data_IF_587822287957
#
_entry.id   IF_587822287957
#
_cell.length_a   1.000
_cell.length_b   1.000
_cell.length_c   1.000
_cell.angle_alpha   90.00
_cell.angle_beta   90.00
_cell.angle_gamma   90.00
#
_symmetry.space_group_name_H-M   'P 1'
#
loop_
_entity.id
_entity.type
_entity.pdbx_description
1 polymer ?
#
# COMPACT_ATOMS: atom_id res chain seq x y z
N UNK A 1 -43.54 17.67 -15.07
CA UNK A 1 -43.37 16.09 -15.24
C UNK A 1 -41.71 15.79 -16.22
N UNK A 2 -41.52 16.99 -16.61
CA UNK A 2 -40.21 17.02 -17.16
C UNK A 2 -38.94 17.10 -16.28
N UNK A 3 -39.43 18.12 -14.64
CA UNK A 3 -38.08 18.39 -14.21
C UNK A 3 -38.19 17.48 -13.23
N UNK A 4 -39.17 15.95 -13.04
CA UNK A 4 -39.05 14.85 -11.90
C UNK A 4 -37.58 14.51 -13.11
N UNK A 5 -37.75 13.98 -13.91
CA UNK A 5 -36.59 13.25 -14.50
C UNK A 5 -35.28 13.48 -14.32
N UNK A 6 -34.92 14.73 -14.81
CA UNK A 6 -34.11 15.39 -14.67
C UNK A 6 -32.88 15.44 -12.96
N UNK A 7 -34.31 16.19 -12.25
CA UNK A 7 -33.99 15.49 -10.84
C UNK A 7 -32.85 14.62 -10.42
N UNK A 8 -33.83 13.59 -10.72
CA UNK A 8 -33.16 12.27 -10.82
C UNK A 8 -32.09 11.97 -11.32
N UNK A 9 -31.76 12.38 -12.34
CA UNK A 9 -30.80 12.09 -12.68
C UNK A 9 -29.77 12.54 -12.59
N UNK A 10 -29.95 13.94 -12.18
CA UNK A 10 -28.82 14.50 -11.05
C UNK A 10 -28.35 14.02 -9.42
N UNK A 11 -29.17 13.37 -9.19
CA UNK A 11 -29.14 12.70 -8.13
C UNK A 11 -28.62 11.25 -8.29
N UNK A 12 -28.52 10.94 -9.10
CA UNK A 12 -27.90 9.24 -9.49
C UNK A 12 -26.55 9.66 -9.60
N UNK A 13 -26.26 10.72 -10.76
CA UNK A 13 -25.06 10.84 -10.96
C UNK A 13 -24.19 11.42 -9.78
N UNK A 14 -24.91 12.30 -9.09
CA UNK A 14 -23.95 12.64 -7.45
C UNK A 14 -23.57 11.18 -6.57
N UNK A 15 -24.49 10.50 -6.44
CA UNK A 15 -24.30 9.24 -6.04
C UNK A 15 -23.24 8.67 -6.21
N UNK A 16 -22.80 8.50 -7.50
CA UNK A 16 -21.58 7.60 -8.18
C UNK A 16 -20.19 8.48 -7.39
N UNK A 17 -20.35 9.49 -7.56
CA UNK A 17 -18.85 9.97 -7.13
C UNK A 17 -18.41 10.00 -6.04
N UNK A 18 -19.54 9.86 -4.83
CA UNK A 18 -19.40 9.29 -3.55
C UNK A 18 -18.56 8.02 -3.09
N UNK A 19 -18.30 6.96 -4.37
CA UNK A 19 -17.65 5.89 -4.55
C UNK A 19 -16.14 5.65 -4.86
N UNK A 20 -15.93 7.08 -5.20
CA UNK A 20 -14.42 7.15 -5.79
C UNK A 20 -13.14 7.70 -4.98
N UNK A 21 -13.84 7.37 -3.32
CA UNK A 21 -12.80 8.95 -2.54
C UNK A 21 -12.47 7.76 -1.06
N UNK A 22 -11.75 7.35 -1.18
CA UNK A 22 -11.22 6.37 -0.17
C UNK A 22 -9.67 5.92 -0.53
N UNK A 23 -8.46 6.46 -0.70
CA UNK A 23 -7.65 6.65 -0.69
C UNK A 23 -6.54 7.40 0.17
N UNK A 24 -5.49 6.55 0.57
CA UNK A 24 -4.88 6.62 2.00
C UNK A 24 -3.30 6.57 1.17
N UNK A 25 -2.61 7.71 1.84
CA UNK A 25 -1.20 7.74 1.23
C UNK A 25 -0.34 7.13 2.56
N UNK A 26 0.22 5.86 2.13
CA UNK A 26 0.87 5.04 3.31
C UNK A 26 2.54 5.51 2.90
N UNK A 27 3.25 5.88 3.77
CA UNK A 27 4.84 6.18 3.68
C UNK A 27 5.34 5.01 4.46
N UNK A 28 6.48 4.51 4.86
CA UNK A 28 7.34 4.00 5.50
C UNK A 28 8.28 3.89 5.55
N UNK A 29 9.58 2.89 6.10
CA UNK A 29 10.76 2.64 6.40
C UNK A 29 11.06 1.15 6.20
N UNK A 30 11.56 0.18 5.42
CA UNK A 30 11.82 -0.87 5.21
C UNK A 30 13.64 -1.12 6.17
N UNK A 31 13.59 -2.23 7.35
CA UNK A 31 14.98 -1.98 7.98
C UNK A 31 15.31 -3.66 7.61
N UNK A 32 16.86 -4.32 7.75
CA UNK A 32 17.17 -5.20 8.08
C UNK A 32 17.16 -5.77 9.41
N UNK A 33 16.46 -6.77 10.36
CA UNK A 33 16.67 -6.98 10.90
C UNK A 33 18.08 -7.55 11.79
N UNK A 34 18.52 -8.17 11.25
CA UNK A 34 20.06 -8.76 11.05
C UNK A 34 21.18 -7.44 11.46
N UNK A 35 20.98 -6.06 10.44
CA UNK A 35 22.02 -5.14 10.92
C UNK A 35 21.38 -3.93 11.22
N UNK A 36 20.00 -3.71 11.22
CA UNK A 36 19.25 -2.48 11.34
C UNK A 36 19.87 -1.45 10.51
N UNK A 37 19.94 -2.09 9.46
CA UNK A 37 19.93 -1.26 8.25
C UNK A 37 18.72 -0.99 7.36
N UNK A 38 18.67 0.21 6.54
CA UNK A 38 17.36 0.40 5.64
C UNK A 38 17.35 -0.66 4.79
N UNK A 39 16.50 -1.59 4.19
CA UNK A 39 16.82 -2.39 2.92
C UNK A 39 16.55 -1.36 1.74
N UNK A 40 17.81 -1.28 0.88
CA UNK A 40 17.65 -0.38 -0.34
C UNK A 40 17.19 -1.20 -1.48
N UNK A 41 15.39 -1.09 -2.35
CA UNK A 41 15.13 -1.63 -3.53
C UNK A 41 14.22 -2.86 -3.05
N UNK A 42 13.58 -2.24 -1.96
CA UNK A 42 12.43 -3.38 -1.21
C UNK A 42 11.33 -3.16 -1.93
N UNK A 43 10.74 -4.46 -2.34
CA UNK A 43 9.52 -4.43 -3.44
C UNK A 43 8.35 -4.23 -2.31
N UNK A 44 7.78 -3.44 -2.59
CA UNK A 44 6.27 -2.84 -1.86
C UNK A 44 5.39 -2.89 -2.46
N UNK A 45 4.19 -4.35 -3.01
CA UNK A 45 2.93 -4.47 -3.66
C UNK A 45 1.77 -4.61 -2.75
N UNK A 46 0.45 -4.06 -3.32
CA UNK A 46 -0.55 -3.74 -2.43
C UNK A 46 -1.39 -5.10 -3.39
N UNK A 47 -1.72 -6.01 -2.64
CA UNK A 47 -1.65 -7.28 -2.88
C UNK A 47 -3.24 -7.43 -3.67
N UNK A 48 -3.41 -8.51 -4.65
CA UNK A 48 -4.41 -8.15 -5.64
C UNK A 48 -4.44 -7.41 -6.61
N UNK A 49 -2.90 -6.52 -6.48
CA UNK A 49 -2.86 -5.23 -7.79
C UNK A 49 -1.92 -5.01 -8.01
N UNK A 50 -1.84 -4.30 -9.47
CA UNK A 50 -0.34 -4.15 -9.83
C UNK A 50 0.49 -3.03 -9.32
N UNK A 51 -0.28 -1.95 -8.08
CA UNK A 51 0.07 -1.22 -7.41
C UNK A 51 1.39 -1.40 -6.35
N UNK A 52 2.38 -0.97 -7.01
CA UNK A 52 3.66 -0.91 -5.96
C UNK A 52 4.75 0.08 -5.96
N UNK A 53 5.65 -0.19 -5.47
CA UNK A 53 6.93 1.08 -5.18
C UNK A 53 7.97 -0.09 -4.76
N UNK A 54 8.97 0.75 -4.74
CA UNK A 54 10.26 0.28 -4.07
C UNK A 54 10.64 1.30 -3.14
N UNK A 55 11.62 0.72 -2.18
CA UNK A 55 12.00 1.88 -0.95
C UNK A 55 13.54 2.24 -1.87
N UNK A 56 13.40 3.41 -1.20
CA UNK A 56 14.71 4.26 -1.90
C UNK A 56 16.20 4.18 -0.93
N UNK A 57 17.21 4.93 -1.56
CA UNK A 57 18.47 4.76 -0.26
C UNK A 57 18.64 4.81 1.13
N UNK A 58 17.55 5.21 1.82
CA UNK A 58 17.06 5.16 3.22
C UNK A 58 16.09 4.40 3.63
N UNK A 59 16.11 3.26 2.52
CA UNK A 59 14.89 2.76 2.99
C UNK A 59 13.45 3.27 2.91
N UNK A 60 13.08 4.24 2.53
CA UNK A 60 11.75 4.52 2.61
C UNK A 60 10.65 4.44 1.47
N UNK A 61 9.33 4.43 1.27
CA UNK A 61 9.23 4.12 0.61
C UNK A 61 7.25 5.08 0.52
N UNK A 62 6.56 5.48 -0.33
CA UNK A 62 5.49 6.28 -0.45
C UNK A 62 4.91 5.25 -1.64
N UNK A 63 3.12 5.09 -1.11
CA UNK A 63 2.34 4.81 -2.23
C UNK A 63 1.12 5.37 -2.04
N UNK A 64 -0.10 5.41 -2.68
CA UNK A 64 -1.51 5.51 -2.37
C UNK A 64 -2.35 4.25 -3.14
N UNK A 65 -2.75 3.93 -1.80
CA UNK A 65 -4.07 2.65 -1.92
C UNK A 65 -4.92 2.73 -0.95
N UNK A 66 -6.38 1.87 -0.68
CA UNK A 66 -7.32 2.06 -0.20
C UNK A 66 -7.00 1.35 1.18
N UNK A 67 -7.77 2.09 2.01
CA UNK A 67 -7.81 1.86 3.37
C UNK A 67 -8.24 0.36 3.58
N UNK A 68 -7.31 -0.20 4.58
CA UNK A 68 -6.89 -1.79 4.98
C UNK A 68 -6.56 -2.95 3.77
N UNK A 69 -6.00 -2.24 2.56
CA UNK A 69 -5.02 -3.20 2.32
C UNK A 69 -3.97 -3.69 2.20
N UNK A 70 -4.18 -4.70 2.19
CA UNK A 70 -2.64 -5.53 2.24
C UNK A 70 -1.82 -4.94 1.66
N UNK A 71 -0.13 -5.16 1.89
CA UNK A 71 0.75 -5.33 1.32
C UNK A 71 1.55 -5.66 1.57
N UNK A 72 2.19 -6.49 0.48
CA UNK A 72 3.54 -7.57 0.41
C UNK A 72 4.79 -7.03 -0.10
N UNK A 73 5.22 -7.15 1.29
CA UNK A 73 6.91 -6.67 1.07
C UNK A 73 7.86 -8.05 0.91
N UNK A 74 8.86 -7.42 0.00
CA UNK A 74 9.78 -8.90 -0.08
C UNK A 74 10.90 -7.89 -0.85
N UNK A 75 12.32 -8.74 -0.63
CA UNK A 75 13.27 -8.52 -1.06
C UNK A 75 14.45 -9.94 -0.99
N UNK A 76 14.84 -9.56 -1.84
CA UNK A 76 15.98 -10.91 -2.00
C UNK A 76 16.79 -11.38 -0.92
N UNK A 77 16.71 -12.45 -0.16
CA UNK A 77 17.37 -13.04 0.62
C UNK A 77 16.66 -12.54 1.89
N UNK A 78 15.64 -11.82 1.56
CA UNK A 78 14.67 -11.68 3.05
C UNK A 78 13.66 -12.59 3.16
N UNK A 79 13.05 -12.43 4.19
CA UNK A 79 11.69 -13.31 3.98
C UNK A 79 10.81 -12.46 3.85
N UNK A 80 9.50 -12.93 2.90
CA UNK A 80 8.53 -11.73 2.61
C UNK A 80 7.65 -11.44 3.77
N UNK A 81 7.21 -10.74 3.85
CA UNK A 81 6.19 -10.44 4.93
C UNK A 81 4.50 -9.53 4.27
N UNK A 82 3.68 -9.97 4.83
CA UNK A 82 2.11 -9.15 4.55
C UNK A 82 1.78 -8.25 5.55
N UNK A 83 1.40 -7.54 5.90
CA UNK A 83 1.17 -6.52 6.57
C UNK A 83 -0.01 -5.75 6.06
N UNK A 84 -1.03 -4.99 6.80
CA UNK A 84 -2.14 -4.36 6.63
C UNK A 84 -1.37 -2.55 5.99
N UNK A 85 -1.78 -2.00 5.15
CA UNK A 85 -1.67 -0.50 5.30
C UNK A 85 -1.55 0.43 6.30
N UNK A 86 -0.82 1.34 6.72
CA UNK A 86 -1.05 2.52 7.24
C UNK A 86 -0.19 3.64 7.05
N UNK A 87 -0.71 4.78 7.81
CA UNK A 87 -0.56 5.56 7.40
C UNK A 87 1.16 6.12 7.31
N UNK A 88 1.57 5.33 8.51
CA UNK A 88 2.87 5.70 9.06
C UNK A 88 3.83 4.04 8.85
N UNK A 89 4.58 3.88 8.42
CA UNK A 89 5.06 2.17 9.01
C UNK A 89 6.47 1.87 9.43
N UNK A 90 7.30 1.29 9.98
CA UNK A 90 8.18 1.17 10.14
C UNK A 90 8.40 -1.05 9.87
N UNK A 91 8.21 -1.18 8.88
CA UNK A 91 8.78 -2.59 8.36
C UNK A 91 10.25 -3.36 8.51
N UNK A 92 10.09 -3.95 9.47
CA UNK A 92 11.48 -4.98 10.28
C UNK A 92 11.20 -6.75 9.27
N UNK A 93 12.11 -6.69 8.14
CA UNK A 93 12.36 -7.78 7.39
C UNK A 93 13.44 -9.09 7.88
N UNK A 94 13.37 -9.97 7.92
CA UNK A 94 14.18 -11.15 9.10
C UNK A 94 14.73 -11.94 7.30
N UNK A 95 15.80 -12.77 7.80
CA UNK A 95 16.87 -13.06 7.07
C UNK A 95 15.87 -14.53 6.25
N UNK A 96 15.32 -15.13 5.58
CA UNK A 96 15.34 -16.14 5.18
C UNK A 96 16.08 -17.36 5.09
N UNK A 97 17.51 -17.29 6.00
CA UNK A 97 18.00 -18.30 6.23
C UNK A 97 17.87 -19.54 6.70
N UNK A 98 16.59 -20.07 6.87
CA UNK A 98 16.94 -20.86 7.76
C UNK A 98 16.12 -22.40 7.52
N UNK A 99 16.68 -22.29 6.32
CA UNK A 99 16.79 -23.71 5.93
C UNK A 99 18.14 -24.94 6.24
N UNK A 100 18.10 -24.72 7.19
CA UNK A 100 18.86 -26.13 7.94
C UNK A 100 18.09 -26.20 9.08
#
# INVERSE_FOLDING_TARGET
MKHKLTLVLLSFFLGVQCMVAQQMKVTGVVINEDDGEPVIGASIVVKGTTIGTITDLDGKFELETQKDAKLIISYVGLRTQETTAQQNMRIVLSSDSQAI
#
